data_IF_770174006111
#
_entry.id   IF_770174006111
#
_cell.length_a   1.000
_cell.length_b   1.000
_cell.length_c   1.000
_cell.angle_alpha   90.00
_cell.angle_beta   90.00
_cell.angle_gamma   90.00
#
_symmetry.space_group_name_H-M   'P 1'
#
loop_
_entity.id
_entity.type
_entity.pdbx_description
1 polymer ?
#
# COMPACT_ATOMS: atom_id res chain seq x y z
N UNK A 1 -5.72 51.05 64.53
CA UNK A 1 -3.70 51.15 64.87
C UNK A 1 -2.99 50.73 63.48
N UNK A 2 -2.25 51.57 63.40
CA UNK A 2 -1.62 52.21 62.10
C UNK A 2 -0.93 50.92 60.67
N UNK A 3 -1.29 51.35 59.79
CA UNK A 3 -0.40 51.32 58.63
C UNK A 3 0.79 51.67 58.70
N UNK A 4 1.48 50.63 58.24
CA UNK A 4 2.92 51.13 57.00
C UNK A 4 3.84 49.91 56.09
N UNK A 5 3.27 50.45 55.07
CA UNK A 5 4.28 49.42 54.27
C UNK A 5 5.75 50.52 53.98
N UNK A 6 6.65 49.43 53.74
CA UNK A 6 7.55 50.87 53.30
C UNK A 6 8.11 50.04 52.12
N UNK A 7 8.83 51.33 51.33
CA UNK A 7 9.52 50.53 49.86
C UNK A 7 10.88 50.60 49.86
N UNK A 8 11.83 50.13 48.87
CA UNK A 8 12.88 50.01 48.03
C UNK A 8 13.84 50.42 48.96
N UNK A 9 15.21 49.09 48.80
CA UNK A 9 16.36 49.81 48.86
C UNK A 9 17.26 48.53 47.76
N UNK A 10 18.00 49.46 46.40
CA UNK A 10 18.31 48.98 45.71
C UNK A 10 19.94 48.55 46.41
N UNK A 11 20.30 47.25 45.93
CA UNK A 11 21.82 47.08 46.12
C UNK A 11 22.62 46.33 45.40
N UNK A 12 22.75 46.33 44.19
CA UNK A 12 23.93 45.85 42.63
C UNK A 12 24.90 45.17 43.80
N UNK A 13 25.11 43.73 42.99
CA UNK A 13 26.11 43.32 42.70
C UNK A 13 26.28 42.61 41.67
N UNK A 14 27.32 42.58 40.36
CA UNK A 14 27.58 41.80 39.49
C UNK A 14 28.55 40.74 39.87
N UNK A 15 27.73 39.60 38.61
CA UNK A 15 28.62 38.64 38.45
C UNK A 15 29.58 38.84 37.27
N UNK A 16 30.84 38.78 37.17
CA UNK A 16 31.44 38.74 35.96
C UNK A 16 31.28 37.76 34.75
N UNK A 17 30.63 38.77 33.72
CA UNK A 17 30.57 37.97 32.81
C UNK A 17 31.34 37.55 31.86
N UNK A 18 32.57 36.55 31.95
CA UNK A 18 33.81 35.72 30.76
C UNK A 18 32.67 35.73 29.63
N UNK A 19 33.22 36.69 28.82
CA UNK A 19 32.25 36.16 26.95
C UNK A 19 33.08 35.10 26.66
N UNK A 20 32.92 34.02 26.29
CA UNK A 20 32.92 33.32 25.48
C UNK A 20 33.11 33.93 23.72
N UNK A 21 33.67 33.49 23.25
CA UNK A 21 33.20 33.86 21.54
C UNK A 21 32.22 33.54 20.96
N UNK A 22 31.45 34.30 20.30
CA UNK A 22 30.96 33.49 19.44
C UNK A 22 30.98 32.61 18.98
N UNK A 23 30.63 30.92 18.74
CA UNK A 23 30.83 30.32 17.00
C UNK A 23 30.14 30.72 16.10
N UNK A 24 30.83 30.65 14.92
CA UNK A 24 29.84 31.54 13.87
C UNK A 24 29.19 30.15 13.25
N UNK A 25 28.15 30.42 12.41
CA UNK A 25 26.90 29.16 12.37
C UNK A 25 28.00 28.25 10.76
N UNK A 26 28.60 27.55 11.69
CA UNK A 26 29.55 26.03 11.25
C UNK A 26 28.18 25.22 10.92
N UNK A 27 27.80 25.25 9.57
CA UNK A 27 26.63 24.11 9.01
C UNK A 27 27.22 22.73 9.39
N UNK A 28 26.60 22.29 10.22
CA UNK A 28 26.60 20.44 10.46
C UNK A 28 26.27 20.04 10.20
N UNK A 29 26.76 19.44 9.05
CA UNK A 29 25.73 17.82 8.29
C UNK A 29 26.10 16.83 9.40
N UNK A 30 24.96 16.44 9.80
CA UNK A 30 25.12 15.24 11.13
C UNK A 30 25.00 14.32 9.85
N UNK A 31 26.40 13.58 11.02
CA UNK A 31 27.13 12.52 10.48
C UNK A 31 26.45 11.30 10.75
N UNK A 32 25.33 10.81 10.07
CA UNK A 32 24.40 9.52 10.13
C UNK A 32 25.83 8.31 10.32
N UNK A 33 25.66 7.35 11.13
CA UNK A 33 26.55 6.36 10.59
C UNK A 33 25.64 5.43 9.77
N UNK A 34 26.66 4.84 9.17
CA UNK A 34 25.66 3.83 7.68
C UNK A 34 25.45 2.80 8.53
N UNK A 35 24.07 2.89 8.75
CA UNK A 35 23.45 1.29 8.92
C UNK A 35 22.23 1.16 8.18
N UNK A 36 22.78 1.12 6.75
CA UNK A 36 21.88 0.22 5.52
C UNK A 36 20.76 0.90 5.06
N UNK A 37 20.84 2.65 5.28
CA UNK A 37 19.60 3.14 4.29
C UNK A 37 20.29 2.88 2.99
N UNK A 38 19.80 1.62 1.78
CA UNK A 38 20.03 1.67 0.28
C UNK A 38 18.90 2.50 0.35
N UNK A 39 18.62 3.82 -0.07
CA UNK A 39 17.75 4.51 -0.88
C UNK A 39 18.01 4.18 -2.54
N UNK A 40 17.13 2.68 -2.21
CA UNK A 40 16.98 2.94 -3.78
C UNK A 40 16.08 3.84 -4.77
N UNK A 41 16.73 4.73 -5.38
CA UNK A 41 16.41 5.19 -6.74
C UNK A 41 15.75 4.31 -7.11
N UNK A 42 14.12 4.84 -7.24
CA UNK A 42 12.95 3.45 -8.10
C UNK A 42 13.95 3.42 -9.43
N UNK A 43 13.95 2.39 -9.30
CA UNK A 43 14.53 1.58 -10.65
C UNK A 43 13.48 2.26 -11.78
N UNK A 44 13.63 2.24 -13.13
CA UNK A 44 13.08 2.34 -14.19
C UNK A 44 11.74 1.38 -14.16
N UNK A 45 10.60 1.89 -14.35
CA UNK A 45 9.64 0.66 -14.48
C UNK A 45 9.82 -0.50 -15.39
N UNK A 46 9.76 -1.99 -14.94
CA UNK A 46 10.55 -3.39 -15.44
C UNK A 46 8.65 -3.38 -16.24
N UNK A 47 8.56 -3.58 -17.19
CA UNK A 47 7.33 -4.01 -18.22
C UNK A 47 7.98 -5.15 -18.24
N UNK A 48 6.98 -6.24 -17.65
CA UNK A 48 6.74 -7.66 -17.80
C UNK A 48 5.53 -8.11 -18.88
N UNK A 49 5.95 -8.74 -20.03
CA UNK A 49 5.19 -9.87 -20.73
C UNK A 49 5.50 -11.30 -21.29
N UNK A 50 4.39 -11.63 -22.11
CA UNK A 50 4.86 -13.23 -22.25
C UNK A 50 4.34 -14.29 -21.25
N UNK A 51 5.44 -15.20 -20.91
CA UNK A 51 4.46 -16.48 -20.73
C UNK A 51 4.69 -16.17 -18.85
N UNK A 52 4.26 -16.65 -17.79
CA UNK A 52 4.64 -16.44 -16.34
C UNK A 52 6.38 -16.54 -16.03
N UNK A 53 7.03 -16.94 -17.00
CA UNK A 53 8.59 -17.02 -16.69
C UNK A 53 8.92 -15.83 -16.88
N UNK A 54 8.48 -15.17 -17.49
CA UNK A 54 9.25 -13.65 -17.31
C UNK A 54 8.93 -12.72 -16.77
N UNK A 55 8.12 -13.25 -14.96
CA UNK A 55 7.92 -12.39 -14.39
C UNK A 55 8.17 -12.67 -13.28
N UNK A 56 8.72 -11.74 -12.17
CA UNK A 56 9.82 -12.10 -10.99
C UNK A 56 8.92 -12.89 -9.98
N UNK A 57 10.18 -13.79 -9.25
CA UNK A 57 9.85 -15.26 -8.41
C UNK A 57 9.12 -13.97 -7.37
N UNK A 58 8.31 -14.96 -6.14
CA UNK A 58 8.16 -14.55 -4.98
C UNK A 58 9.49 -14.06 -4.01
N UNK A 59 10.56 -14.85 -4.59
CA UNK A 59 11.74 -14.63 -3.74
C UNK A 59 12.40 -13.07 -4.04
N UNK A 60 11.53 -12.68 -4.87
CA UNK A 60 12.67 -11.23 -5.01
C UNK A 60 11.48 -10.53 -4.79
N UNK A 61 10.26 -10.44 -4.46
CA UNK A 61 9.31 -9.43 -4.05
C UNK A 61 9.73 -8.97 -2.59
N UNK A 62 9.24 -7.85 -1.88
CA UNK A 62 9.46 -7.10 -0.82
C UNK A 62 8.43 -7.98 0.08
N UNK A 63 9.32 -7.54 1.26
CA UNK A 63 8.21 -7.62 2.52
C UNK A 63 6.80 -7.01 2.55
N UNK A 64 5.55 -7.92 3.42
CA UNK A 64 4.43 -7.13 2.90
C UNK A 64 4.18 -5.58 3.57
N UNK A 65 4.97 -5.43 4.94
CA UNK A 65 5.42 -4.16 5.51
C UNK A 65 5.78 -3.48 4.73
N UNK A 66 6.89 -3.52 4.01
CA UNK A 66 7.42 -2.67 3.23
C UNK A 66 6.69 -2.24 1.94
N UNK A 67 5.75 -3.26 1.45
CA UNK A 67 5.19 -2.91 -0.06
C UNK A 67 3.90 -1.80 0.81
N UNK A 68 3.62 -2.16 1.93
CA UNK A 68 2.02 -1.46 2.18
C UNK A 68 2.59 0.12 2.75
N UNK A 69 3.61 0.22 3.75
CA UNK A 69 4.07 1.47 3.67
C UNK A 69 4.65 1.94 2.90
N UNK A 70 4.90 1.64 1.19
CA UNK A 70 4.85 2.34 0.40
C UNK A 70 3.61 2.65 -0.51
N UNK A 71 2.71 2.32 -0.19
CA UNK A 71 1.61 2.30 -1.02
C UNK A 71 0.46 3.25 0.29
N UNK A 72 0.95 3.36 1.44
CA UNK A 72 0.30 4.42 2.31
C UNK A 72 -0.36 5.96 1.55
N UNK A 73 0.62 6.90 0.66
CA UNK A 73 0.67 7.61 0.25
C UNK A 73 -0.78 7.91 -0.84
N UNK A 74 -0.40 6.76 -1.21
CA UNK A 74 -1.71 6.72 -3.03
C UNK A 74 -3.07 6.51 -2.14
N UNK A 75 -3.22 5.39 -0.79
CA UNK A 75 -4.44 5.55 0.05
C UNK A 75 -4.56 7.26 0.82
N UNK A 76 -3.68 7.57 1.01
CA UNK A 76 -4.03 8.95 1.63
C UNK A 76 -4.98 9.48 0.24
N UNK A 77 -4.35 9.37 -0.66
CA UNK A 77 -4.64 10.84 -2.45
C UNK A 77 -6.22 10.50 -2.49
N UNK A 78 -7.05 9.27 -1.54
CA UNK A 78 -8.29 9.15 -2.08
C UNK A 78 -8.98 9.24 -1.10
N UNK A 79 -8.28 10.07 0.25
CA UNK A 79 -9.38 10.33 1.34
C UNK A 79 -9.56 9.36 1.90
N UNK A 80 -8.98 8.30 2.15
CA UNK A 80 -9.03 7.52 3.39
C UNK A 80 -8.23 7.83 4.48
N UNK A 81 -8.79 8.12 5.31
CA UNK A 81 -8.77 8.21 7.05
C UNK A 81 -7.27 7.39 7.24
N UNK A 82 -6.51 7.90 8.49
CA UNK A 82 -5.12 6.70 9.18
C UNK A 82 -6.30 5.49 9.48
N UNK A 83 -7.87 5.37 10.28
CA UNK A 83 -8.24 4.51 10.54
C UNK A 83 -8.81 3.31 9.13
N UNK A 84 -8.53 4.11 7.96
CA UNK A 84 -9.30 3.54 7.09
C UNK A 84 -8.03 2.43 6.71
N UNK A 85 -6.99 3.37 6.23
CA UNK A 85 -5.47 2.77 6.36
C UNK A 85 -5.37 1.45 7.11
N UNK A 86 -5.36 2.01 8.12
CA UNK A 86 -4.70 0.68 9.25
C UNK A 86 -5.78 -0.44 9.29
N UNK A 87 -7.32 -0.33 9.41
CA UNK A 87 -8.08 -1.47 9.04
C UNK A 87 -8.04 -2.02 7.30
N UNK A 88 -7.65 -1.64 6.48
CA UNK A 88 -6.75 -2.01 5.51
C UNK A 88 -5.77 -2.95 6.08
N UNK A 89 -4.52 -2.98 6.52
CA UNK A 89 -3.52 -3.45 6.85
C UNK A 89 -4.41 -4.97 7.58
N UNK A 90 -4.89 -4.58 8.49
CA UNK A 90 -5.92 -5.65 9.30
C UNK A 90 -6.81 -6.72 8.47
N UNK A 91 -7.57 -6.34 7.25
CA UNK A 91 -7.88 -7.05 6.64
C UNK A 91 -7.23 -8.03 5.65
N UNK A 92 -6.62 -7.52 4.99
CA UNK A 92 -5.29 -8.26 4.39
C UNK A 92 -4.91 -9.38 5.28
N UNK A 93 -4.70 -8.93 6.38
CA UNK A 93 -3.86 -10.07 7.40
C UNK A 93 -4.64 -10.95 7.71
N UNK A 94 -6.27 -10.58 8.02
CA UNK A 94 -6.83 -11.47 8.47
C UNK A 94 -7.48 -12.81 7.20
N UNK A 95 -7.97 -11.72 5.97
CA UNK A 95 -8.29 -12.77 4.65
C UNK A 95 -6.70 -13.63 4.24
N UNK A 96 -5.85 -13.14 4.50
CA UNK A 96 -4.48 -14.12 3.79
C UNK A 96 -4.30 -15.23 4.69
N UNK A 97 -5.03 -15.81 5.61
CA UNK A 97 -5.30 -16.95 6.73
C UNK A 97 -5.92 -17.97 6.08
N UNK A 98 -6.53 -17.68 4.67
CA UNK A 98 -7.22 -18.45 3.71
C UNK A 98 -6.09 -18.99 2.83
N UNK A 99 -4.80 -18.68 2.98
CA UNK A 99 -4.07 -19.07 2.07
C UNK A 99 -3.62 -18.69 0.55
N UNK A 100 -3.79 -16.92 1.10
CA UNK A 100 -3.66 -16.33 -0.10
C UNK A 100 -2.57 -15.26 0.70
N UNK A 101 -1.11 -14.96 0.00
CA UNK A 101 0.10 -14.23 0.85
C UNK A 101 -0.54 -12.28 0.58
N UNK A 102 -0.74 -11.96 1.51
CA UNK A 102 -0.64 -10.99 1.75
C UNK A 102 -0.34 -9.69 0.83
N UNK A 103 0.76 -9.85 0.01
CA UNK A 103 1.69 -8.99 -0.83
C UNK A 103 0.48 -8.93 -2.22
N UNK A 104 -0.08 -10.04 -2.75
CA UNK A 104 -0.98 -10.41 -3.80
C UNK A 104 -2.16 -9.45 -3.30
N UNK A 105 -2.51 -9.79 -2.57
CA UNK A 105 -3.87 -9.22 -2.26
C UNK A 105 -3.53 -7.73 -1.67
N UNK A 106 -2.52 -7.24 -1.36
CA UNK A 106 -2.71 -5.84 -1.44
C UNK A 106 -1.97 -5.15 -2.72
N UNK A 107 -1.48 -5.79 -3.98
CA UNK A 107 -1.20 -5.51 -5.31
C UNK A 107 -2.33 -5.35 -6.11
N UNK A 108 -3.26 -6.89 -5.72
CA UNK A 108 -4.89 -6.62 -6.57
C UNK A 108 -5.56 -4.92 -5.78
N UNK A 109 -5.75 -5.02 -4.71
CA UNK A 109 -6.32 -4.03 -3.50
C UNK A 109 -5.57 -2.57 -4.31
N UNK A 110 -4.28 -2.17 -4.32
CA UNK A 110 -3.91 -1.21 -5.34
C UNK A 110 -3.75 -0.58 -6.79
N UNK A 111 -3.93 -2.24 -7.48
CA UNK A 111 -4.32 -2.56 -9.05
C UNK A 111 -5.93 -1.88 -9.07
N UNK A 112 -7.03 -2.24 -8.53
CA UNK A 112 -8.16 -2.24 -8.18
C UNK A 112 -8.98 -0.70 -7.94
N UNK A 113 -8.33 -0.34 -7.13
CA UNK A 113 -8.95 0.79 -6.22
C UNK A 113 -7.98 1.94 -5.83
N UNK A 114 -6.60 2.01 -5.96
CA UNK A 114 -5.47 2.61 -5.15
C UNK A 114 -5.30 2.54 -3.88
N UNK A 115 -6.51 1.19 -3.16
CA UNK A 115 -6.60 1.58 -2.12
C UNK A 115 -8.05 1.94 -1.45
N UNK A 116 -8.48 2.54 -2.41
CA UNK A 116 -9.55 3.45 -2.05
C UNK A 116 -10.73 2.69 -1.34
N UNK A 117 -10.99 2.98 0.15
CA UNK A 117 -12.28 2.21 0.55
C UNK A 117 -13.46 2.54 0.01
N UNK A 118 -13.84 3.77 -0.39
CA UNK A 118 -14.33 4.48 -0.91
C UNK A 118 -14.99 4.25 -2.26
N UNK A 119 -14.02 3.46 -3.38
CA UNK A 119 -13.97 3.07 -4.68
C UNK A 119 -15.61 3.20 -5.41
N UNK A 120 -15.83 3.54 -6.18
CA UNK A 120 -17.12 3.24 -7.22
C UNK A 120 -17.39 1.83 -7.03
N UNK A 121 -18.50 1.55 -7.34
CA UNK A 121 -18.79 0.18 -7.82
C UNK A 121 -19.30 0.30 -9.12
N UNK A 122 -18.32 -1.07 -10.01
CA UNK A 122 -18.49 -0.62 -11.50
C UNK A 122 -19.45 -1.84 -12.12
N UNK A 123 -19.59 -2.67 -13.20
CA UNK A 123 -20.25 -3.37 -13.89
C UNK A 123 -19.46 -4.08 -14.87
N UNK A 124 -19.49 -5.32 -14.67
CA UNK A 124 -18.67 -6.26 -15.57
C UNK A 124 -19.37 -6.03 -17.28
N UNK A 125 -19.20 -6.82 -18.10
CA UNK A 125 -19.84 -6.80 -19.76
C UNK A 125 -20.74 -7.51 -19.15
N UNK A 126 -20.73 -8.58 -18.38
CA UNK A 126 -21.92 -9.39 -17.85
C UNK A 126 -23.43 -8.98 -17.34
N UNK A 127 -23.19 -7.57 -17.01
CA UNK A 127 -23.95 -6.72 -15.54
C UNK A 127 -24.47 -7.05 -14.60
N UNK A 128 -23.35 -7.49 -14.14
CA UNK A 128 -22.46 -8.08 -12.97
C UNK A 128 -21.96 -7.26 -11.63
N UNK A 129 -22.28 -6.42 -10.88
CA UNK A 129 -21.75 -5.55 -10.07
C UNK A 129 -20.66 -6.07 -9.34
N UNK A 130 -19.41 -4.93 -9.86
CA UNK A 130 -17.70 -5.78 -9.22
C UNK A 130 -17.86 -4.25 -8.12
N UNK A 131 -17.16 -4.68 -6.97
CA UNK A 131 -17.20 -3.17 -5.82
C UNK A 131 -16.13 -3.58 -4.82
N UNK A 132 -16.01 -2.64 -3.91
CA UNK A 132 -15.16 -2.75 -2.93
C UNK A 132 -13.50 -2.62 -3.80
N UNK A 133 -12.76 -2.76 -2.38
CA UNK A 133 -11.47 -2.56 -2.43
C UNK A 133 -10.65 -3.00 -3.73
N UNK A 134 -11.02 -4.39 -3.92
CA UNK A 134 -10.44 -5.71 -4.82
C UNK A 134 -11.61 -5.26 -6.39
N UNK A 135 -12.11 -4.27 -6.35
CA UNK A 135 -13.21 -4.80 -7.52
C UNK A 135 -14.03 -5.88 -8.02
N UNK A 136 -14.15 -7.18 -7.05
CA UNK A 136 -14.80 -8.29 -7.33
C UNK A 136 -16.21 -8.20 -7.12
N UNK A 137 -16.30 -9.18 -8.58
CA UNK A 137 -17.54 -9.36 -9.04
C UNK A 137 -18.79 -10.16 -7.70
N UNK A 138 -19.67 -9.22 -7.43
CA UNK A 138 -21.02 -9.58 -6.40
C UNK A 138 -20.17 -9.10 -4.82
N UNK A 139 -19.39 -8.35 -4.75
CA UNK A 139 -18.62 -8.32 -3.10
C UNK A 139 -19.66 -6.38 -2.97
N UNK A 140 -19.75 -6.37 -1.71
CA UNK A 140 -20.23 -5.57 -1.01
C UNK A 140 -18.86 -4.33 -1.85
N UNK A 141 -19.51 -3.15 -1.72
CA UNK A 141 -18.72 -1.54 -1.79
C UNK A 141 -19.52 -0.74 -1.19
N UNK A 142 -18.89 0.24 -0.78
CA UNK A 142 -19.21 1.77 0.08
C UNK A 142 -19.36 2.86 -0.55
N UNK A 143 -19.58 3.25 -1.85
CA UNK A 143 -19.19 4.21 -2.56
C UNK A 143 -19.24 5.44 -2.15
N UNK A 144 -18.24 6.38 -2.48
CA UNK A 144 -18.09 7.66 -1.47
C UNK A 144 -18.01 7.93 -0.13
N UNK A 145 -17.83 6.82 0.30
CA UNK A 145 -17.64 6.56 2.09
C UNK A 145 -16.06 6.22 2.69
N UNK A 146 -15.87 7.14 3.41
CA UNK A 146 -14.72 7.02 4.21
C UNK A 146 -15.07 6.80 5.50
N UNK A 147 -14.15 6.72 6.61
CA UNK A 147 -14.24 6.07 7.90
C UNK A 147 -15.06 5.03 7.89
N UNK A 148 -14.88 3.79 7.08
CA UNK A 148 -15.73 2.89 7.10
C UNK A 148 -15.19 1.75 8.62
N UNK A 149 -16.03 0.95 9.30
CA UNK A 149 -15.92 0.30 10.15
C UNK A 149 -14.82 -1.31 9.62
N UNK A 150 -14.05 -1.76 10.42
CA UNK A 150 -13.35 -2.63 10.20
C UNK A 150 -14.18 -3.89 9.88
N UNK A 151 -14.94 -4.14 10.15
CA UNK A 151 -15.74 -5.41 8.97
C UNK A 151 -16.39 -4.70 8.11
N UNK A 152 -16.51 -3.72 7.46
CA UNK A 152 -17.06 -2.83 5.82
C UNK A 152 -15.79 -3.46 5.89
N UNK A 153 -14.87 -2.80 5.78
CA UNK A 153 -13.39 -3.56 5.13
C UNK A 153 -13.27 -4.58 4.93
N UNK A 154 -13.20 -5.40 5.95
CA UNK A 154 -12.55 -6.50 5.54
C UNK A 154 -13.62 -7.70 5.36
N UNK A 155 -15.22 -7.18 4.56
CA UNK A 155 -15.90 -7.25 3.67
C UNK A 155 -15.49 -7.56 2.55
N UNK A 156 -14.89 -6.46 2.08
CA UNK A 156 -14.70 -5.92 0.61
C UNK A 156 -13.12 -6.82 0.54
N UNK A 157 -11.80 -7.21 1.44
CA UNK A 157 -10.99 -7.65 1.06
C UNK A 157 -11.19 -9.20 1.40
N UNK A 158 -12.01 -9.68 2.26
CA UNK A 158 -12.72 -10.95 2.18
C UNK A 158 -12.92 -11.41 0.72
N UNK A 159 -14.06 -10.63 -0.21
CA UNK A 159 -14.71 -11.21 -0.99
C UNK A 159 -13.42 -11.35 -2.20
N UNK A 160 -12.55 -10.28 -2.54
CA UNK A 160 -11.71 -9.93 -3.23
C UNK A 160 -10.65 -11.40 -3.08
N UNK A 161 -10.09 -11.37 -2.09
CA UNK A 161 -9.11 -12.49 -1.66
C UNK A 161 -9.73 -14.32 -2.08
N UNK A 162 -10.85 -14.46 -1.55
CA UNK A 162 -11.57 -15.44 -1.87
C UNK A 162 -11.90 -15.67 -3.44
N UNK A 163 -11.75 -14.43 -4.41
CA UNK A 163 -12.51 -14.45 -5.74
C UNK A 163 -11.02 -14.69 -6.45
N UNK A 164 -10.10 -14.20 -6.07
CA UNK A 164 -8.41 -14.79 -6.26
C UNK A 164 -7.98 -16.31 -5.89
N UNK A 165 -8.65 -16.34 -4.84
CA UNK A 165 -8.10 -18.07 -4.29
C UNK A 165 -8.61 -19.14 -5.18
N UNK A 166 -10.01 -18.80 -5.68
CA UNK A 166 -10.66 -19.19 -6.78
C UNK A 166 -10.15 -19.17 -8.18
N UNK A 167 -9.49 -18.22 -8.80
CA UNK A 167 -8.75 -18.15 -9.50
C UNK A 167 -7.30 -19.36 -9.94
N UNK A 168 -6.53 -18.74 -8.37
CA UNK A 168 -5.20 -19.51 -7.67
C UNK A 168 -5.49 -21.11 -8.48
N UNK A 169 -7.07 -21.65 -7.36
CA UNK A 169 -7.41 -23.00 -8.16
C UNK A 169 -7.04 -23.59 -9.02
N UNK A 170 -7.70 -22.97 -10.58
CA UNK A 170 -7.57 -22.81 -11.47
C UNK A 170 -6.11 -23.24 -12.15
N UNK A 171 -4.85 -22.39 -11.25
CA UNK A 171 -3.61 -22.71 -11.80
C UNK A 171 -2.71 -23.66 -10.81
N UNK A 172 -3.37 -24.38 -9.97
CA UNK A 172 -2.61 -25.84 -9.72
C UNK A 172 -2.47 -25.25 -7.70
N UNK A 173 -2.93 -23.94 -7.55
CA UNK A 173 -3.11 -23.65 -6.25
C UNK A 173 -1.55 -23.35 -5.11
N UNK A 174 -1.00 -23.41 -6.13
CA UNK A 174 0.56 -22.74 -5.56
C UNK A 174 1.00 -21.62 -5.56
N UNK A 175 2.10 -21.18 -4.78
CA UNK A 175 2.59 -19.86 -3.98
C UNK A 175 4.09 -20.33 -5.10
N UNK A 176 3.76 -20.03 -6.55
CA UNK A 176 4.73 -20.26 -7.51
C UNK A 176 4.28 -18.66 -8.69
N UNK A 177 5.33 -18.57 -9.72
CA UNK A 177 5.47 -17.79 -10.42
C UNK A 177 4.08 -18.55 -11.59
N UNK A 178 4.09 -19.36 -11.92
CA UNK A 178 3.40 -20.54 -13.13
C UNK A 178 1.65 -20.76 -12.31
N UNK A 179 1.64 -20.30 -11.17
CA UNK A 179 0.11 -20.11 -10.87
C UNK A 179 -0.15 -18.83 -10.52
N UNK A 180 1.24 -17.69 -9.87
CA UNK A 180 0.25 -16.63 -9.62
C UNK A 180 -0.18 -15.65 -10.72
N UNK A 181 0.49 -15.93 -11.30
CA UNK A 181 0.71 -14.71 -12.51
C UNK A 181 -0.44 -14.80 -13.63
N UNK A 182 -0.68 -16.37 -13.82
CA UNK A 182 -1.90 -16.75 -14.76
C UNK A 182 -3.10 -16.17 -14.03
N UNK A 183 -3.14 -16.18 -12.43
CA UNK A 183 -4.21 -16.49 -11.71
C UNK A 183 -4.98 -14.56 -11.78
N UNK A 184 -3.88 -13.85 -11.86
CA UNK A 184 -3.82 -12.60 -11.73
C UNK A 184 -4.85 -11.91 -13.08
N UNK A 185 -3.85 -12.71 -14.26
CA UNK A 185 -4.55 -12.40 -15.46
C UNK A 185 -5.92 -13.04 -15.73
N UNK A 186 -6.11 -14.03 -15.15
CA UNK A 186 -7.74 -14.59 -14.92
C UNK A 186 -8.83 -13.74 -13.92
N UNK A 187 -8.03 -13.11 -13.16
CA UNK A 187 -8.44 -11.94 -11.93
C UNK A 187 -8.95 -10.98 -12.72
N UNK A 188 -7.99 -10.65 -13.52
CA UNK A 188 -8.79 -9.14 -14.54
C UNK A 188 -9.74 -9.41 -15.50
N UNK A 189 -9.62 -10.25 -16.65
CA UNK A 189 -10.36 -10.71 -17.34
C UNK A 189 -10.60 -11.89 -17.71
N UNK A 190 -11.12 -12.78 -17.06
CA UNK A 190 -11.79 -14.24 -16.79
C UNK A 190 -11.42 -14.95 -18.25
N UNK A 191 -10.35 -14.96 -18.69
CA UNK A 191 -9.61 -15.68 -19.63
C UNK A 191 -8.47 -15.02 -19.70
N UNK A 192 -7.73 -16.41 -20.22
CA UNK A 192 -6.05 -16.52 -20.00
C UNK A 192 -5.70 -16.96 -21.32
N UNK A 193 -4.36 -16.14 -22.04
CA UNK A 193 -3.65 -16.64 -23.07
C UNK A 193 -2.12 -17.04 -22.31
N UNK A 194 -2.19 -18.25 -22.00
CA UNK A 194 -0.92 -18.80 -21.28
C UNK A 194 0.71 -18.54 -21.80
N UNK A 195 0.65 -18.56 -22.98
CA UNK A 195 1.75 -17.94 -23.91
C UNK A 195 2.14 -16.13 -24.08
N UNK A 196 0.91 -15.60 -23.09
CA UNK A 196 1.14 -14.03 -23.48
C UNK A 196 0.06 -13.51 -22.28
N UNK A 197 0.64 -13.18 -21.00
CA UNK A 197 0.12 -12.26 -19.75
C UNK A 197 -0.12 -11.22 -20.23
N UNK A 198 -0.28 -10.15 -20.77
CA UNK A 198 -0.06 -8.80 -21.51
C UNK A 198 -1.32 -9.31 -22.15
N UNK A 199 -1.65 -10.42 -22.95
CA UNK A 199 -2.89 -10.19 -23.87
C UNK A 199 -4.13 -10.73 -22.73
N UNK A 200 -4.51 -8.52 -22.65
CA UNK A 200 -5.72 -8.06 -22.27
C UNK A 200 -7.04 -9.15 -21.88
N UNK A 201 -7.14 -9.77 -23.11
CA UNK A 201 -8.63 -10.89 -23.24
C UNK A 201 -9.54 -9.69 -23.73
N UNK A 202 -9.82 -8.35 -23.56
CA UNK A 202 -10.43 -7.16 -23.86
C UNK A 202 -10.14 -6.39 -22.22
N UNK A 203 -10.09 -7.09 -21.53
CA UNK A 203 -9.44 -5.95 -20.19
C UNK A 203 -8.09 -5.39 -20.34
N UNK A 204 -8.00 -4.65 -18.90
CA UNK A 204 -6.54 -3.85 -19.10
C UNK A 204 -5.21 -5.05 -19.43
N UNK A 205 -4.37 -4.55 -20.45
CA UNK A 205 -3.54 -5.17 -21.07
C UNK A 205 -2.25 -5.54 -19.74
N UNK A 206 -1.98 -4.21 -19.27
CA UNK A 206 -0.83 -4.00 -17.95
C UNK A 206 -1.09 -4.55 -16.85
N UNK A 207 -2.19 -4.87 -16.51
CA UNK A 207 -2.56 -5.77 -15.16
C UNK A 207 -1.60 -6.87 -14.32
N UNK A 208 -0.97 -7.41 -15.32
CA UNK A 208 -0.26 -8.43 -14.95
C UNK A 208 1.10 -7.90 -14.20
N UNK A 209 1.56 -7.24 -15.43
CA UNK A 209 2.71 -6.16 -15.35
C UNK A 209 2.90 -5.47 -14.08
N UNK A 210 2.04 -4.30 -13.82
CA UNK A 210 1.75 -3.29 -13.07
C UNK A 210 1.59 -4.07 -11.36
N UNK A 211 1.09 -5.08 -11.74
CA UNK A 211 1.30 -5.88 -10.40
C UNK A 211 2.20 -6.62 -9.59
N UNK A 212 3.21 -6.95 -10.65
CA UNK A 212 4.03 -7.30 -10.97
C UNK A 212 5.24 -6.29 -10.07
N UNK A 213 5.17 -5.29 -10.80
CA UNK A 213 6.28 -4.11 -10.38
C UNK A 213 6.34 -3.70 -9.07
N UNK A 214 4.55 -3.43 -8.52
CA UNK A 214 3.93 -2.97 -6.86
C UNK A 214 4.98 -4.38 -5.86
N UNK A 215 4.99 -5.47 -6.76
CA UNK A 215 5.73 -6.60 -6.03
C UNK A 215 7.01 -6.13 -5.76
N UNK A 216 7.41 -5.47 -6.33
CA UNK A 216 9.02 -5.06 -6.67
C UNK A 216 9.64 -3.73 -6.07
N UNK A 217 8.21 -3.25 -5.57
CA UNK A 217 8.26 -1.61 -4.64
C UNK A 217 8.22 -0.26 -6.02
N UNK A 218 7.46 -0.90 -7.10
CA UNK A 218 6.87 0.44 -7.56
C UNK A 218 5.63 1.05 -7.18
N UNK A 219 5.31 2.34 -7.19
CA UNK A 219 4.00 3.37 -6.31
C UNK A 219 3.47 4.01 -7.58
N UNK A 220 2.14 4.44 -7.85
CA UNK A 220 1.66 5.60 -9.28
C UNK A 220 1.96 7.05 -8.02
#
# INVERSE_FOLDING_TARGET
>A
MHLTTPLLALAATLPLVLSSPLPSPESTIAHLSPKNATLSIAAAPTFYRGPWQNFPPMSSWLTFEDMFNRNKASMFATGDTGEDVGRIWNAIVECAKVGVDERVILGIIMQESHGNVGVITTTSPDGVPTAGLMQCSGCAGFPGRHGLSQDEITSMVRGGTNHFKANLRNWGDQWAASSIYPALREYNSGSVNPNDLSDGRGATASYVSDIAQRLQGWVD
#
